data_IF_714921391206
#
_entry.id   IF_714921391206
#
_cell.length_a   1.000
_cell.length_b   1.000
_cell.length_c   1.000
_cell.angle_alpha   90.00
_cell.angle_beta   90.00
_cell.angle_gamma   90.00
#
_symmetry.space_group_name_H-M   'P 1'
#
loop_
_entity.id
_entity.type
_entity.pdbx_description
1 polymer ?
#
# COMPACT_ATOMS: atom_id res chain seq x y z
N UNK A 1 -39.48 -28.05 -29.11
CA UNK A 1 -39.30 -27.90 -28.47
C UNK A 1 -37.67 -27.34 -28.35
N UNK A 2 -37.64 -25.41 -28.41
CA UNK A 2 -36.24 -25.10 -28.45
C UNK A 2 -35.81 -24.91 -26.92
N UNK A 3 -34.71 -26.23 -27.38
CA UNK A 3 -33.88 -25.85 -26.04
C UNK A 3 -32.98 -24.58 -25.68
N UNK A 4 -33.43 -23.63 -25.19
CA UNK A 4 -32.80 -22.43 -24.71
C UNK A 4 -31.41 -22.59 -23.97
N UNK A 5 -30.07 -22.52 -24.87
CA UNK A 5 -28.45 -22.49 -24.67
C UNK A 5 -28.71 -21.67 -23.61
N UNK A 6 -28.20 -21.73 -22.06
CA UNK A 6 -27.63 -20.79 -21.05
C UNK A 6 -26.42 -20.11 -21.77
N UNK A 7 -26.25 -19.21 -21.45
CA UNK A 7 -24.56 -18.41 -21.64
C UNK A 7 -23.91 -19.13 -20.81
N UNK A 8 -22.59 -19.42 -20.93
CA UNK A 8 -21.97 -20.56 -20.32
C UNK A 8 -21.22 -19.04 -19.38
N UNK A 9 -21.63 -19.50 -17.91
CA UNK A 9 -21.21 -18.53 -16.75
C UNK A 9 -19.94 -17.65 -17.04
N UNK A 10 -20.23 -16.27 -16.79
CA UNK A 10 -18.76 -15.61 -16.79
C UNK A 10 -18.00 -15.76 -15.96
N UNK A 11 -16.50 -15.82 -16.62
CA UNK A 11 -15.59 -16.68 -15.72
C UNK A 11 -15.22 -15.60 -14.62
N UNK A 12 -16.23 -14.67 -14.11
CA UNK A 12 -15.65 -13.56 -13.22
C UNK A 12 -16.85 -14.01 -12.00
N UNK A 13 -16.68 -14.83 -11.13
CA UNK A 13 -17.32 -14.92 -10.18
C UNK A 13 -17.53 -13.73 -8.82
N UNK A 14 -18.55 -12.97 -8.27
CA UNK A 14 -18.14 -11.61 -7.42
C UNK A 14 -17.97 -11.84 -6.27
N UNK A 15 -18.71 -13.16 -6.22
CA UNK A 15 -18.67 -13.62 -4.52
C UNK A 15 -17.10 -14.04 -4.41
N UNK A 16 -16.29 -14.75 -5.45
CA UNK A 16 -14.73 -14.86 -5.33
C UNK A 16 -14.10 -13.93 -4.45
N UNK A 17 -14.44 -12.42 -5.79
CA UNK A 17 -13.95 -11.40 -4.90
C UNK A 17 -13.59 -11.18 -3.56
N UNK A 18 -15.19 -11.13 -3.27
CA UNK A 18 -15.27 -10.92 -2.21
C UNK A 18 -15.13 -11.16 -0.82
N UNK A 19 -15.01 -13.11 -1.26
CA UNK A 19 -14.29 -13.49 0.03
C UNK A 19 -12.59 -13.33 -0.28
N UNK A 20 -12.16 -13.15 -1.57
CA UNK A 20 -10.74 -12.70 -1.31
C UNK A 20 -10.72 -11.61 -0.61
N UNK A 21 -11.16 -10.66 -0.45
CA UNK A 21 -11.11 -9.02 -0.03
C UNK A 21 -10.88 -8.65 1.43
N UNK A 22 -12.30 -10.02 1.62
CA UNK A 22 -12.53 -10.21 3.41
C UNK A 22 -11.64 -11.01 4.13
N UNK A 23 -10.67 -11.60 3.28
CA UNK A 23 -10.06 -13.01 3.48
C UNK A 23 -8.61 -12.14 3.83
N UNK A 24 -7.90 -10.64 3.25
CA UNK A 24 -6.83 -9.92 3.12
C UNK A 24 -6.53 -9.78 4.65
N UNK A 25 -5.03 -9.92 5.10
CA UNK A 25 -4.45 -9.63 6.14
C UNK A 25 -4.79 -8.35 6.55
N UNK A 26 -4.83 -8.12 8.06
CA UNK A 26 -5.00 -6.91 8.67
C UNK A 26 -3.73 -5.68 8.22
N UNK A 27 -2.65 -5.64 7.89
CA UNK A 27 -1.65 -4.98 7.85
C UNK A 27 -1.81 -4.68 6.20
N UNK A 28 -1.77 -5.87 5.58
CA UNK A 28 -2.13 -5.24 3.99
C UNK A 28 -3.73 -4.62 3.74
N UNK A 29 -4.26 -4.91 4.21
CA UNK A 29 -5.65 -3.52 4.90
C UNK A 29 -5.88 -2.56 4.67
N UNK A 30 -4.73 -2.53 5.62
CA UNK A 30 -4.70 -0.93 6.19
C UNK A 30 -3.39 -0.12 5.53
N UNK A 31 -2.80 -0.97 4.65
CA UNK A 31 -1.70 -0.52 3.90
C UNK A 31 -2.64 0.29 2.43
N UNK A 32 -3.66 -0.46 1.62
CA UNK A 32 -4.22 -0.93 0.84
C UNK A 32 -4.99 1.02 1.05
N UNK A 33 -5.52 0.79 2.25
CA UNK A 33 -6.57 2.07 2.57
C UNK A 33 -6.46 3.12 2.94
N UNK A 34 -4.84 3.20 3.31
CA UNK A 34 -3.75 4.48 3.58
C UNK A 34 -3.52 4.79 2.12
N UNK A 35 -3.20 4.22 0.84
CA UNK A 35 -2.79 4.54 -0.19
C UNK A 35 -3.68 5.17 -0.50
N UNK A 36 -4.84 4.14 -0.81
CA UNK A 36 -6.14 5.20 -1.65
C UNK A 36 -6.55 6.14 -0.79
N UNK A 37 -6.67 6.34 0.40
CA UNK A 37 -6.71 7.40 1.58
C UNK A 37 -5.72 9.03 0.83
N UNK A 38 -4.90 8.77 1.20
CA UNK A 38 -3.53 9.82 0.25
C UNK A 38 -4.11 9.78 -1.35
N UNK A 39 -4.52 8.81 -2.16
CA UNK A 39 -4.37 9.52 -3.41
C UNK A 39 -5.82 10.30 -2.98
N UNK A 40 -7.17 9.59 -2.51
CA UNK A 40 -7.96 10.72 -2.75
C UNK A 40 -7.81 11.91 -2.29
N UNK A 41 -6.60 12.44 -0.93
CA UNK A 41 -6.40 13.07 -0.35
C UNK A 41 -5.59 14.08 -1.74
N UNK A 42 -5.22 13.96 -2.48
CA UNK A 42 -4.09 14.49 -3.68
C UNK A 42 -5.12 15.45 -4.40
N UNK A 43 -6.68 14.78 -4.56
CA UNK A 43 -7.35 15.55 -5.47
C UNK A 43 -7.90 16.94 -5.12
N UNK A 44 -7.81 17.41 -3.63
CA UNK A 44 -7.75 18.69 -3.30
C UNK A 44 -6.40 19.47 -3.80
N UNK A 45 -6.97 20.77 -3.96
CA UNK A 45 -6.46 21.66 -4.52
C UNK A 45 -5.50 22.90 -3.42
N UNK A 46 -5.53 22.61 -2.09
CA UNK A 46 -5.32 23.49 -0.96
C UNK A 46 -3.43 23.77 -1.01
N UNK A 47 -3.43 22.24 -1.03
CA UNK A 47 -2.01 21.53 -0.81
C UNK A 47 -1.67 20.10 -1.43
N UNK A 48 0.10 19.70 -1.73
CA UNK A 48 0.55 19.13 -2.42
C UNK A 48 0.52 17.80 -0.98
N UNK A 49 0.06 16.68 -1.00
CA UNK A 49 0.49 15.31 -0.23
C UNK A 49 2.05 14.93 -0.63
N UNK A 50 1.62 14.87 -2.51
CA UNK A 50 3.08 14.27 -3.14
C UNK A 50 4.32 14.81 -2.84
N UNK A 51 4.22 16.42 -2.91
CA UNK A 51 5.20 17.26 -2.49
C UNK A 51 5.92 16.70 -0.92
N UNK A 52 4.47 16.96 0.11
CA UNK A 52 4.63 16.30 1.54
C UNK A 52 5.73 15.36 1.74
N UNK A 53 5.29 14.29 0.75
CA UNK A 53 5.66 13.25 1.67
C UNK A 53 6.49 12.73 0.42
N UNK A 54 7.22 13.41 -0.50
CA UNK A 54 7.99 13.02 -1.46
C UNK A 54 9.12 12.35 -0.54
N UNK A 55 10.40 11.30 -1.20
CA UNK A 55 11.66 11.25 -1.25
C UNK A 55 12.36 12.42 -2.03
N UNK A 56 12.89 13.45 -1.10
CA UNK A 56 13.73 14.80 -1.79
C UNK A 56 14.79 14.34 -1.08
N UNK A 57 16.19 14.21 -1.25
CA UNK A 57 17.34 13.84 -0.71
C UNK A 57 17.66 15.08 0.06
N UNK A 58 17.65 16.14 -0.85
CA UNK A 58 17.97 17.62 0.35
C UNK A 58 17.32 17.83 1.60
N UNK A 59 16.24 17.43 1.66
CA UNK A 59 15.37 17.32 3.03
C UNK A 59 15.59 16.52 3.92
N UNK A 60 16.41 15.27 3.51
CA UNK A 60 16.12 14.18 4.61
C UNK A 60 17.81 14.78 5.46
N UNK A 61 17.40 14.16 6.51
CA UNK A 61 18.54 14.75 7.28
C UNK A 61 18.69 15.15 9.08
N UNK A 62 19.04 14.71 9.97
CA UNK A 62 18.99 15.25 11.27
C UNK A 62 20.03 16.52 11.14
N UNK A 63 20.28 17.30 10.17
CA UNK A 63 21.39 17.93 10.26
C UNK A 63 21.27 19.24 9.00
N UNK A 64 20.34 19.14 7.79
CA UNK A 64 20.12 19.89 7.11
C UNK A 64 19.03 21.13 7.31
N UNK A 65 18.67 21.82 7.17
CA UNK A 65 17.57 23.02 7.25
C UNK A 65 16.34 22.71 7.29
N UNK A 66 16.05 21.37 7.14
CA UNK A 66 14.87 20.73 7.67
C UNK A 66 14.93 19.28 8.16
N UNK A 67 14.70 18.69 9.40
CA UNK A 67 14.45 17.61 9.68
C UNK A 67 13.05 16.78 9.67
N UNK A 68 13.57 15.85 7.88
CA UNK A 68 11.80 15.64 7.78
C UNK A 68 11.76 14.27 7.53
N UNK A 69 12.42 13.13 8.82
CA UNK A 69 12.54 11.78 9.03
C UNK A 69 11.31 11.25 8.78
N UNK A 70 10.01 11.42 8.37
CA UNK A 70 8.65 10.80 8.02
C UNK A 70 9.05 10.40 6.52
N UNK A 71 9.65 11.05 6.12
CA UNK A 71 9.28 11.16 4.30
C UNK A 71 10.20 9.76 3.73
N UNK A 72 10.82 8.94 4.93
CA UNK A 72 11.41 7.87 4.59
C UNK A 72 10.68 6.76 4.77
N UNK A 73 8.99 7.06 5.28
CA UNK A 73 8.44 5.83 5.83
C UNK A 73 6.83 6.08 4.60
N UNK A 74 6.74 7.84 4.62
CA UNK A 74 5.49 8.20 3.61
C UNK A 74 5.54 8.00 2.37
N UNK A 75 7.23 7.65 1.66
CA UNK A 75 6.92 7.64 0.21
C UNK A 75 6.67 6.46 -0.52
N UNK A 76 6.35 5.55 0.20
CA UNK A 76 6.14 4.21 -0.37
C UNK A 76 4.53 4.56 -0.70
N UNK A 77 3.28 5.11 0.13
CA UNK A 77 1.99 4.78 0.43
C UNK A 77 1.64 6.52 -0.55
N UNK A 78 2.97 7.20 -0.72
CA UNK A 78 2.06 8.86 -1.68
C UNK A 78 2.30 8.16 -2.83
N UNK A 79 1.31 8.45 -3.59
CA UNK A 79 1.72 8.24 -5.27
C UNK A 79 1.00 9.38 -6.19
N UNK A 80 2.06 9.59 -7.08
CA UNK A 80 1.70 10.71 -8.23
C UNK A 80 -0.05 11.05 -8.81
N UNK A 81 0.19 9.97 -9.42
CA UNK A 81 -1.41 9.87 -9.69
C UNK A 81 -2.16 8.73 -10.07
N UNK A 82 -3.13 8.73 -10.30
CA UNK A 82 -4.33 7.88 -10.19
C UNK A 82 -3.68 6.20 -10.80
N UNK A 83 -2.90 5.83 -12.02
CA UNK A 83 -2.62 4.96 -12.78
C UNK A 83 -1.25 4.57 -11.97
N UNK A 84 -0.46 5.12 -11.44
CA UNK A 84 0.72 5.49 -10.75
C UNK A 84 0.21 4.00 -9.21
N UNK A 85 -0.76 4.82 -8.32
CA UNK A 85 -1.60 3.96 -7.47
C UNK A 85 -2.41 2.60 -7.88
N UNK A 86 -3.07 2.67 -9.03
CA UNK A 86 -3.52 1.23 -9.20
C UNK A 86 -2.66 0.10 -9.26
N UNK A 87 -1.44 0.79 -10.24
CA UNK A 87 -0.51 -0.28 -10.66
C UNK A 87 0.30 -0.55 -9.68
N UNK A 88 0.60 0.05 -8.48
CA UNK A 88 1.18 -0.48 -7.21
C UNK A 88 0.08 -1.42 -6.24
N UNK A 89 -1.03 -0.65 -6.59
CA UNK A 89 -1.97 -1.51 -5.44
C UNK A 89 -2.00 -2.91 -6.30
N UNK A 90 -2.18 -3.06 -7.45
CA UNK A 90 -2.07 -4.79 -7.82
C UNK A 90 -0.79 -5.34 -7.88
N UNK A 91 0.01 -4.49 -8.01
CA UNK A 91 1.11 -5.40 -7.70
C UNK A 91 1.69 -5.59 -6.44
N UNK A 92 1.73 -4.50 -5.18
CA UNK A 92 2.04 -4.61 -3.67
C UNK A 92 0.97 -5.93 -3.38
N UNK A 93 -0.48 -6.01 -3.46
CA UNK A 93 -1.40 -6.68 -2.92
C UNK A 93 -0.95 -8.07 -2.55
N UNK A 94 -0.55 -8.35 -3.25
CA UNK A 94 -0.18 -10.33 -3.58
C UNK A 94 1.10 -10.21 -2.75
N UNK A 95 2.20 -9.12 -2.86
CA UNK A 95 3.16 -9.26 -2.04
C UNK A 95 2.97 -9.04 -0.67
N UNK A 96 2.37 -8.54 -0.33
CA UNK A 96 2.23 -8.32 0.84
C UNK A 96 1.75 -9.12 1.92
N UNK A 97 0.34 -9.30 1.06
CA UNK A 97 -0.51 -10.42 1.68
C UNK A 97 0.15 -11.86 2.08
N UNK A 98 0.85 -12.62 0.82
CA UNK A 98 1.78 -13.34 0.89
C UNK A 98 2.62 -13.51 1.83
N UNK A 99 3.42 -12.31 2.04
CA UNK A 99 4.48 -12.02 3.02
C UNK A 99 3.72 -11.81 4.87
N UNK A 100 2.97 -11.13 4.80
CA UNK A 100 1.85 -11.32 6.34
C UNK A 100 1.96 -12.43 6.23
N UNK A 101 1.25 -13.31 5.40
CA UNK A 101 0.73 -14.22 6.07
C UNK A 101 1.56 -15.62 6.22
N UNK A 102 2.64 -15.28 5.73
CA UNK A 102 3.64 -16.20 6.20
C UNK A 102 4.62 -16.18 7.19
N UNK A 103 4.78 -14.63 7.73
CA UNK A 103 5.69 -14.18 8.42
C UNK A 103 4.95 -13.47 9.80
N UNK A 104 3.41 -13.07 9.58
CA UNK A 104 3.06 -12.72 10.68
C UNK A 104 3.12 -11.13 10.59
N UNK A 105 1.94 -9.83 10.98
CA UNK A 105 1.35 -8.68 10.83
C UNK A 105 2.87 -8.11 11.41
N UNK A 106 3.13 -8.51 12.73
CA UNK A 106 4.52 -7.62 13.63
C UNK A 106 5.57 -7.83 12.76
N UNK A 107 5.87 -8.36 11.64
CA UNK A 107 6.99 -8.73 10.92
C UNK A 107 6.83 -8.26 9.73
N UNK A 108 5.93 -8.06 9.12
CA UNK A 108 5.30 -7.39 8.03
C UNK A 108 5.65 -5.95 8.52
N UNK A 109 4.90 -5.47 9.62
CA UNK A 109 5.22 -4.09 9.56
C UNK A 109 6.62 -3.80 9.72
N UNK A 110 7.19 -4.50 10.69
CA UNK A 110 8.66 -3.77 10.98
C UNK A 110 9.57 -3.99 9.60
N UNK A 111 9.09 -4.76 8.41
CA UNK A 111 9.82 -5.09 7.45
C UNK A 111 9.46 -3.07 6.36
N UNK A 112 8.24 -2.70 6.78
CA UNK A 112 7.43 -1.97 6.19
C UNK A 112 7.96 -0.46 6.59
N UNK A 113 8.12 -0.68 7.90
CA UNK A 113 8.97 0.73 8.80
C UNK A 113 10.59 0.69 8.93
N UNK A 114 10.95 -0.31 7.93
CA UNK A 114 12.36 -0.18 8.28
C UNK A 114 12.89 -1.02 9.22
N UNK A 115 13.40 -2.34 8.77
CA UNK A 115 14.42 -3.09 9.59
C UNK A 115 15.08 -2.50 11.10
N UNK A 116 14.07 -2.23 12.11
CA UNK A 116 14.16 -1.91 13.19
C UNK A 116 15.47 -2.79 13.76
N UNK A 117 15.77 -3.49 13.47
CA UNK A 117 16.81 -4.43 14.49
C UNK A 117 18.37 -3.73 13.79
N UNK A 118 18.75 -3.64 13.72
CA UNK A 118 19.72 -2.94 13.77
C UNK A 118 20.50 -2.02 14.39
N UNK A 119 19.16 -1.39 15.35
CA UNK A 119 19.01 -0.25 16.30
C UNK A 119 19.36 -0.90 17.88
N UNK A 120 18.54 -1.85 17.90
CA UNK A 120 18.53 -2.89 19.54
C UNK A 120 19.70 -3.58 19.51
N UNK A 121 20.61 -4.12 18.68
CA UNK A 121 21.78 -4.66 18.61
C UNK A 121 22.94 -4.20 19.34
N UNK A 122 22.50 -3.83 20.50
CA UNK A 122 23.82 -3.53 21.13
C UNK A 122 24.40 -4.56 21.95
N UNK A 123 25.47 -4.96 20.98
CA UNK A 123 26.50 -5.77 21.85
C UNK A 123 27.47 -4.76 22.42
#
# INVERSE_FOLDING_TARGET
>A
MTSQRALPPLPFNPTRLRSYILRLPLFTRVTLLIIFAFWLLELQTVWSVVNWGALVPNEIGIGGNKCLVYRLNTYPVIHASFLHAILNILALTPLIERFEAEQGTLTAVALFLGRTYYIFRFE
#
